data_IF_242713208471
#
_entry.id   IF_242713208471
#
_cell.length_a   1.000
_cell.length_b   1.000
_cell.length_c   1.000
_cell.angle_alpha   90.00
_cell.angle_beta   90.00
_cell.angle_gamma   90.00
#
_symmetry.space_group_name_H-M   'P 1'
#
loop_
_entity.id
_entity.type
_entity.pdbx_description
1 polymer ?
#
# COMPACT_ATOMS: atom_id res chain seq x y z
N UNK A 1 -11.56 -8.35 -25.61
CA UNK A 1 -12.94 -8.64 -24.46
C UNK A 1 -11.45 -8.41 -23.35
N UNK A 2 -11.51 -7.16 -23.26
CA UNK A 2 -10.68 -6.81 -21.80
C UNK A 2 -10.98 -7.55 -20.56
N UNK A 3 -10.36 -8.40 -20.29
CA UNK A 3 -10.18 -9.32 -19.23
C UNK A 3 -9.69 -8.29 -18.14
N UNK A 4 -10.62 -8.23 -16.78
CA UNK A 4 -9.78 -7.69 -15.65
C UNK A 4 -9.94 -8.51 -14.48
N UNK A 5 -8.40 -8.52 -13.86
CA UNK A 5 -8.21 -9.74 -12.60
C UNK A 5 -9.06 -8.10 -11.52
N UNK A 6 -9.66 -8.99 -10.62
CA UNK A 6 -9.53 -8.02 -9.31
C UNK A 6 -9.18 -8.81 -8.16
N UNK A 7 -8.78 -8.09 -7.00
CA UNK A 7 -7.93 -8.94 -6.13
C UNK A 7 -7.90 -7.60 -4.70
N UNK A 8 -8.26 -7.99 -3.46
CA UNK A 8 -8.05 -7.03 -2.68
C UNK A 8 -7.47 -7.16 -1.32
N UNK A 9 -6.81 -6.43 -0.76
CA UNK A 9 -5.83 -5.86 0.59
C UNK A 9 -6.54 -4.79 1.30
N UNK A 10 -7.54 -5.41 2.03
CA UNK A 10 -8.45 -4.50 2.75
C UNK A 10 -7.54 -3.11 2.97
N UNK A 11 -8.99 -1.68 3.21
CA UNK A 11 -10.01 -1.41 2.22
C UNK A 11 -9.73 -1.22 0.47
N UNK A 12 -8.09 -1.95 0.14
CA UNK A 12 -7.79 -1.22 -0.79
C UNK A 12 -8.51 -2.63 -1.86
N UNK A 13 -8.93 -2.09 -3.31
CA UNK A 13 -9.64 -3.07 -4.31
C UNK A 13 -8.35 -2.72 -5.73
N UNK A 14 -7.61 -3.86 -5.93
CA UNK A 14 -6.79 -4.14 -7.27
C UNK A 14 -7.70 -4.75 -8.43
N UNK A 15 -7.48 -3.77 -9.71
CA UNK A 15 -7.72 -3.91 -10.77
C UNK A 15 -6.69 -4.51 -11.43
N UNK A 16 -6.57 -5.17 -12.45
CA UNK A 16 -5.61 -5.48 -13.79
C UNK A 16 -5.84 -5.47 -14.94
N UNK A 17 -5.69 -4.82 -15.92
CA UNK A 17 -6.02 -5.36 -17.36
C UNK A 17 -5.21 -5.90 -18.10
N UNK A 18 -5.25 -6.80 -18.88
CA UNK A 18 -4.32 -7.46 -19.68
C UNK A 18 -4.51 -6.60 -21.02
N UNK A 19 -3.24 -6.03 -21.72
CA UNK A 19 -3.23 -5.75 -22.84
C UNK A 19 -2.53 -6.73 -23.65
N UNK A 20 -3.23 -7.11 -24.65
CA UNK A 20 -2.97 -7.94 -26.08
C UNK A 20 -3.37 -7.21 -27.40
N UNK A 21 -2.28 -7.64 -28.27
CA UNK A 21 -2.05 -7.58 -29.58
C UNK A 21 -2.39 -9.08 -30.31
N UNK A 22 -1.55 -9.31 -30.63
CA UNK A 22 -1.21 -10.59 -31.16
C UNK A 22 -0.47 -11.82 -29.94
N UNK A 23 -0.08 -10.84 -28.91
CA UNK A 23 -0.09 -11.77 -27.48
C UNK A 23 -0.22 -10.58 -26.45
N UNK A 24 0.20 -11.28 -25.36
CA UNK A 24 0.05 -10.43 -23.83
C UNK A 24 1.62 -9.05 -24.12
N UNK A 25 1.04 -8.01 -24.01
CA UNK A 25 2.26 -6.99 -24.02
C UNK A 25 2.66 -6.64 -22.79
N UNK A 26 1.42 -6.52 -21.67
CA UNK A 26 1.61 -5.92 -20.43
C UNK A 26 0.31 -5.78 -19.92
N UNK A 27 -0.01 -5.26 -18.79
CA UNK A 27 -1.01 -5.25 -17.59
C UNK A 27 -0.93 -3.87 -17.13
N UNK A 28 -2.12 -3.05 -17.40
CA UNK A 28 -2.78 -1.86 -16.97
C UNK A 28 -3.25 -2.17 -15.37
N UNK A 29 -2.65 -1.77 -14.30
CA UNK A 29 -3.49 -1.82 -12.68
C UNK A 29 -4.06 -0.33 -12.53
N UNK A 30 -5.26 -0.32 -11.62
CA UNK A 30 -5.63 0.48 -10.43
C UNK A 30 -5.53 -0.33 -8.98
N UNK A 31 -5.47 0.49 -8.20
CA UNK A 31 -5.59 0.47 -6.75
C UNK A 31 -6.35 1.60 -6.04
N UNK A 32 -7.57 1.16 -5.53
CA UNK A 32 -8.18 2.57 -4.86
C UNK A 32 -8.61 2.06 -3.48
N UNK A 33 -8.56 3.02 -2.44
CA UNK A 33 -8.93 2.58 -1.22
C UNK A 33 -10.78 2.68 -1.37
N UNK A 34 -11.30 1.67 -0.50
CA UNK A 34 -12.85 2.08 -0.69
C UNK A 34 -13.48 1.80 0.43
N UNK A 35 -14.24 3.34 1.02
CA UNK A 35 -14.66 3.60 1.95
C UNK A 35 -15.79 3.07 2.96
N UNK A 36 -16.45 2.08 2.16
CA UNK A 36 -17.14 0.56 2.24
C UNK A 36 -16.87 -0.06 1.71
N UNK A 37 -16.62 -1.54 2.60
CA UNK A 37 -16.83 -2.83 1.81
C UNK A 37 -17.53 -3.43 2.66
N UNK A 38 -18.75 -3.44 3.09
CA UNK A 38 -19.23 -3.87 4.43
C UNK A 38 -18.55 -4.22 5.53
N UNK A 39 -18.47 -5.37 6.33
CA UNK A 39 -17.99 -5.67 7.35
C UNK A 39 -18.60 -5.23 8.67
N UNK A 40 -18.21 -5.31 9.66
CA UNK A 40 -18.51 -5.40 11.40
C UNK A 40 -19.12 -4.04 11.77
N UNK A 41 -18.43 -2.66 10.70
CA UNK A 41 -19.20 -1.95 11.30
C UNK A 41 -18.94 -0.60 9.98
N UNK A 42 -19.97 0.11 10.14
CA UNK A 42 -20.06 1.15 8.67
C UNK A 42 -18.89 2.37 8.71
N UNK A 43 -18.21 2.11 7.77
CA UNK A 43 -16.59 2.43 7.67
C UNK A 43 -15.41 1.40 8.37
N UNK A 44 -14.63 2.54 9.33
CA UNK A 44 -14.04 1.26 9.66
C UNK A 44 -14.27 0.76 11.11
N UNK A 45 -14.43 -0.83 10.88
CA UNK A 45 -14.14 -1.18 12.26
C UNK A 45 -12.41 -1.39 13.16
N UNK A 46 -12.19 -0.59 13.88
CA UNK A 46 -11.41 -0.62 15.07
C UNK A 46 -11.13 -1.92 15.85
N UNK A 47 -12.14 -2.45 16.09
CA UNK A 47 -12.61 -3.75 16.93
C UNK A 47 -12.48 -5.23 15.70
N UNK A 48 -12.38 -5.26 14.50
CA UNK A 48 -12.33 -6.68 13.98
C UNK A 48 -11.19 -7.51 14.15
N UNK A 49 -11.89 -8.45 14.40
CA UNK A 49 -10.98 -9.95 15.36
C UNK A 49 -10.74 -10.59 14.29
N UNK A 50 -11.29 -10.75 13.23
CA UNK A 50 -11.62 -11.24 11.95
C UNK A 50 -10.84 -10.98 10.43
N UNK A 51 -10.55 -11.31 9.72
CA UNK A 51 -11.12 -10.45 8.34
C UNK A 51 -12.27 -10.14 7.47
N UNK A 52 -13.34 -11.18 7.70
CA UNK A 52 -14.73 -11.34 7.53
C UNK A 52 -15.48 -9.56 8.10
N UNK A 53 -14.68 -9.15 9.27
CA UNK A 53 -15.22 -8.50 10.08
C UNK A 53 -14.80 -6.84 9.37
N UNK A 54 -13.69 -7.11 8.81
CA UNK A 54 -13.44 -5.83 7.68
C UNK A 54 -13.59 -5.31 6.03
N UNK A 55 -14.88 -6.66 6.15
CA UNK A 55 -15.31 -6.07 4.34
C UNK A 55 -15.44 -7.55 3.84
N UNK A 56 -15.83 -7.54 2.53
CA UNK A 56 -16.25 -8.60 1.36
C UNK A 56 -14.46 -8.74 0.99
N UNK A 57 -13.93 -9.99 1.08
CA UNK A 57 -12.61 -10.64 0.30
C UNK A 57 -13.07 -10.78 -0.87
N UNK A 58 -12.65 -9.72 -2.15
CA UNK A 58 -12.20 -10.48 -3.65
C UNK A 58 -11.08 -11.09 -3.56
N UNK A 59 -11.30 -12.69 -3.73
CA UNK A 59 -10.04 -13.25 -3.97
C UNK A 59 -9.91 -12.91 -6.00
N UNK A 60 -8.75 -13.17 -6.44
CA UNK A 60 -8.40 -13.03 -7.84
C UNK A 60 -8.93 -14.20 -8.32
N UNK A 61 -10.15 -13.09 -9.29
CA UNK A 61 -10.97 -13.14 -9.64
C UNK A 61 -10.88 -12.78 -11.25
N UNK A 62 -11.23 -13.58 -12.42
CA UNK A 62 -11.41 -12.64 -13.76
C UNK A 62 -12.98 -12.37 -14.33
N UNK A 63 -13.16 -11.07 -14.31
CA UNK A 63 -14.43 -10.57 -14.40
C UNK A 63 -13.94 -9.82 -16.43
N UNK A 64 -15.38 -9.46 -16.86
CA UNK A 64 -15.76 -8.93 -17.86
C UNK A 64 -16.44 -7.80 -17.88
N UNK A 65 -16.58 -6.50 -18.38
CA UNK A 65 -17.67 -5.04 -18.02
C UNK A 65 -18.76 -5.65 -18.82
N UNK A 66 -18.69 -6.68 -19.66
CA UNK A 66 -20.20 -6.97 -20.45
C UNK A 66 -21.40 -8.01 -19.99
N UNK A 67 -20.45 -8.46 -19.27
CA UNK A 67 -21.46 -9.87 -18.32
C UNK A 67 -21.20 -9.33 -17.00
N UNK A 68 -20.40 -9.20 -16.06
CA UNK A 68 -19.80 -9.37 -15.05
C UNK A 68 -20.65 -7.69 -14.39
N UNK A 69 -20.34 -6.59 -14.91
CA UNK A 69 -21.08 -5.36 -14.88
C UNK A 69 -22.22 -4.67 -15.13
N UNK A 70 -22.75 -3.40 -15.08
CA UNK A 70 -23.36 -2.92 -15.66
C UNK A 70 -25.01 -3.47 -15.31
N UNK A 71 -25.08 -3.64 -14.10
CA UNK A 71 -25.84 -4.46 -13.34
C UNK A 71 -26.23 -5.95 -13.45
N UNK A 72 -24.37 -6.38 -13.96
CA UNK A 72 -24.61 -8.07 -14.10
C UNK A 72 -23.80 -8.38 -13.03
N UNK A 73 -23.72 -9.96 -12.45
CA UNK A 73 -23.25 -10.80 -11.45
C UNK A 73 -22.90 -9.69 -10.20
N UNK A 74 -21.45 -9.82 -10.79
CA UNK A 74 -20.64 -9.27 -10.15
C UNK A 74 -20.78 -7.93 -9.06
N UNK A 75 -21.20 -6.56 -10.24
CA UNK A 75 -21.86 -5.56 -9.49
C UNK A 75 -23.13 -5.67 -8.71
N UNK A 76 -23.87 -6.83 -8.89
CA UNK A 76 -25.06 -7.05 -7.76
C UNK A 76 -24.42 -7.50 -6.58
N UNK A 77 -23.30 -8.41 -6.73
CA UNK A 77 -22.75 -8.53 -5.33
C UNK A 77 -22.39 -7.77 -4.80
N UNK A 78 -21.15 -6.57 -5.22
CA UNK A 78 -20.73 -5.68 -4.58
C UNK A 78 -22.14 -4.59 -4.11
N UNK A 79 -22.93 -4.15 -5.00
CA UNK A 79 -24.55 -3.34 -4.54
C UNK A 79 -24.74 -4.07 -3.52
N UNK A 80 -25.02 -5.71 -3.31
CA UNK A 80 -25.94 -5.88 -1.74
C UNK A 80 -25.10 -6.26 -0.61
N UNK A 81 -23.90 -5.84 -0.63
CA UNK A 81 -23.19 -6.21 0.27
C UNK A 81 -21.83 -4.90 1.20
N UNK A 82 -22.42 -3.68 -0.05
CA UNK A 82 -21.87 -2.04 1.04
C UNK A 82 -22.87 -1.74 1.59
N UNK A 83 -22.40 -0.16 1.91
CA UNK A 83 -23.60 0.29 2.94
C UNK A 83 -24.18 2.00 2.13
N UNK A 84 -22.71 1.59 0.93
CA UNK A 84 -22.85 3.39 -0.19
C UNK A 84 -22.62 2.77 -1.45
N UNK A 85 -23.46 1.62 -1.94
CA UNK A 85 -22.72 1.57 -3.15
C UNK A 85 -22.72 2.55 -4.27
N UNK A 86 -23.35 3.55 -4.18
CA UNK A 86 -23.03 4.55 -5.70
C UNK A 86 -21.83 5.01 -5.27
N UNK A 87 -21.15 5.59 -4.30
CA UNK A 87 -19.66 5.42 -3.91
C UNK A 87 -18.80 4.35 -4.67
N UNK A 88 -19.19 2.88 -3.90
CA UNK A 88 -18.57 2.08 -4.38
C UNK A 88 -18.32 1.59 -5.82
N UNK A 89 -19.55 1.55 -6.53
CA UNK A 89 -19.86 1.51 -7.92
C UNK A 89 -18.61 2.42 -8.61
N UNK A 90 -19.47 3.61 -8.19
CA UNK A 90 -18.29 4.79 -8.80
C UNK A 90 -16.93 4.88 -8.66
N UNK A 91 -16.37 3.92 -7.74
CA UNK A 91 -14.79 4.22 -7.25
C UNK A 91 -14.45 2.87 -8.48
N UNK A 92 -15.28 2.03 -8.57
CA UNK A 92 -14.98 0.79 -9.71
C UNK A 92 -15.15 0.81 -11.12
N UNK A 93 -16.19 2.00 -11.17
CA UNK A 93 -16.29 2.69 -12.45
C UNK A 93 -14.95 3.40 -13.00
N UNK A 94 -14.49 4.43 -12.17
CA UNK A 94 -13.34 5.03 -11.85
C UNK A 94 -12.09 3.96 -12.50
N UNK A 95 -12.19 2.97 -11.86
CA UNK A 95 -10.65 2.12 -11.89
C UNK A 95 -10.69 1.49 -13.41
N UNK A 96 -12.05 0.93 -14.00
CA UNK A 96 -12.15 0.69 -14.94
C UNK A 96 -11.93 1.26 -16.24
N UNK A 97 -12.49 2.61 -15.88
CA UNK A 97 -11.91 3.45 -17.14
C UNK A 97 -10.51 4.12 -17.32
N UNK A 98 -9.64 3.88 -15.84
CA UNK A 98 -8.37 4.34 -15.50
C UNK A 98 -7.83 3.13 -16.17
N UNK A 99 -7.79 2.37 -16.12
CA UNK A 99 -7.28 1.03 -16.79
C UNK A 99 -7.91 0.77 -18.19
N UNK A 100 -8.55 0.86 -18.99
CA UNK A 100 -8.52 1.23 -20.15
C UNK A 100 -8.41 2.48 -20.66
N UNK A 101 -8.16 3.28 -20.37
CA UNK A 101 -7.50 4.47 -20.86
C UNK A 101 -5.76 4.08 -20.82
N UNK A 102 -5.16 3.50 -19.89
CA UNK A 102 -3.85 3.06 -19.65
C UNK A 102 -3.69 1.84 -20.59
N UNK A 103 -4.56 0.90 -21.13
CA UNK A 103 -4.30 -0.02 -21.92
C UNK A 103 -4.03 0.75 -22.89
N UNK A 104 -5.35 1.59 -23.05
CA UNK A 104 -5.22 2.59 -25.00
C UNK A 104 -4.04 3.36 -25.07
N UNK A 105 -3.05 4.12 -23.89
CA UNK A 105 -1.91 4.35 -24.31
C UNK A 105 -0.83 3.49 -24.54
N UNK A 106 -0.87 2.25 -23.96
CA UNK A 106 -0.02 1.46 -24.18
C UNK A 106 -0.36 0.92 -25.83
N UNK A 107 -1.32 0.89 -26.14
CA UNK A 107 -1.89 0.30 -28.04
C UNK A 107 -0.80 1.42 -28.69
N UNK A 108 -0.95 2.66 -28.35
CA UNK A 108 -1.05 3.94 -29.13
C UNK A 108 0.68 3.53 -28.86
N UNK A 109 1.29 3.54 -28.27
CA UNK A 109 2.75 3.28 -28.10
C UNK A 109 3.42 2.09 -28.85
N UNK A 110 2.51 1.05 -28.98
CA UNK A 110 2.93 0.15 -29.63
C UNK A 110 2.71 -0.06 -31.18
N UNK A 111 1.76 0.83 -31.79
CA UNK A 111 1.23 1.38 -33.11
C UNK A 111 2.30 2.36 -33.49
N UNK A 112 2.98 2.97 -32.94
CA UNK A 112 3.90 4.12 -33.25
C UNK A 112 5.12 3.52 -33.38
N UNK A 113 5.66 2.33 -32.34
CA UNK A 113 6.93 1.86 -32.01
C UNK A 113 7.05 0.51 -32.44
N UNK A 114 5.95 -0.09 -32.97
CA UNK A 114 5.92 -1.71 -32.82
C UNK A 114 6.00 -2.27 -30.92
N UNK A 115 5.63 -3.41 -30.91
CA UNK A 115 5.12 -4.11 -29.96
C UNK A 115 6.44 -4.94 -28.93
N UNK A 116 7.50 -5.14 -29.86
CA UNK A 116 8.74 -5.66 -29.73
C UNK A 116 9.49 -4.83 -29.10
N UNK A 117 9.64 -3.24 -30.01
CA UNK A 117 10.34 -2.83 -29.18
C UNK A 117 9.81 -1.68 -28.10
N UNK A 118 8.40 -1.65 -27.59
CA UNK A 118 8.38 -1.06 -26.17
C UNK A 118 8.39 -2.57 -25.15
N UNK A 119 8.40 -3.45 -25.67
CA UNK A 119 8.95 -4.56 -24.64
C UNK A 119 9.95 -4.49 -24.15
N UNK A 120 11.06 -4.40 -25.46
CA UNK A 120 12.32 -4.17 -24.78
C UNK A 120 12.85 -2.91 -23.98
N UNK A 121 11.83 -1.99 -23.98
CA UNK A 121 12.35 -0.57 -23.94
C UNK A 121 11.35 -0.91 -22.47
N UNK A 122 10.53 -1.87 -21.68
CA UNK A 122 9.94 -1.90 -20.88
C UNK A 122 11.06 -2.84 -19.65
N UNK A 123 11.77 -3.97 -20.29
CA UNK A 123 12.49 -4.38 -19.78
C UNK A 123 14.03 -3.89 -19.61
N UNK A 124 14.51 -2.56 -20.28
CA UNK A 124 15.51 -1.65 -19.93
C UNK A 124 15.19 -0.80 -18.74
N UNK A 125 14.21 -0.34 -18.31
CA UNK A 125 13.70 0.44 -17.78
C UNK A 125 13.70 -0.64 -16.42
N UNK A 126 13.24 -1.88 -16.37
CA UNK A 126 13.65 -2.43 -15.16
C UNK A 126 15.32 -3.02 -14.77
N UNK A 127 15.95 -3.29 -16.02
CA UNK A 127 17.48 -3.36 -15.75
C UNK A 127 18.41 -1.88 -15.45
N UNK A 128 17.66 -0.90 -15.78
CA UNK A 128 18.36 0.53 -15.89
C UNK A 128 17.82 0.69 -14.28
N UNK A 129 17.10 0.22 -13.26
CA UNK A 129 16.42 0.84 -12.24
C UNK A 129 17.19 -0.18 -11.10
N UNK A 130 17.59 -1.30 -11.39
CA UNK A 130 18.32 -2.44 -11.12
C UNK A 130 19.38 -1.64 -11.34
N UNK A 131 20.55 -1.40 -11.99
CA UNK A 131 21.94 -0.71 -12.37
C UNK A 131 21.84 0.21 -10.92
N UNK A 132 20.53 1.32 -11.33
CA UNK A 132 20.74 2.57 -10.06
C UNK A 132 20.64 2.49 -8.77
N UNK A 133 19.88 0.99 -8.10
CA UNK A 133 20.08 0.72 -6.97
C UNK A 133 21.18 0.08 -6.34
N UNK A 134 21.55 -1.21 -7.29
CA UNK A 134 22.92 -1.51 -7.16
C UNK A 134 24.32 -0.74 -6.71
N UNK A 135 23.91 0.46 -7.49
CA UNK A 135 25.07 1.38 -7.41
C UNK A 135 24.80 2.50 -6.10
N UNK A 136 23.60 2.58 -5.79
CA UNK A 136 23.54 3.24 -4.66
C UNK A 136 23.40 2.81 -3.13
N UNK A 137 23.46 0.79 -3.19
CA UNK A 137 24.21 0.02 -2.18
C UNK A 137 25.38 0.61 -1.97
N UNK A 138 26.20 0.14 -3.11
CA UNK A 138 27.54 -0.14 -3.03
C UNK A 138 28.01 1.29 -2.74
N UNK A 139 27.31 2.28 -2.61
CA UNK A 139 28.07 3.41 -1.91
C UNK A 139 28.08 3.02 0.07
N UNK A 140 27.09 2.12 0.52
CA UNK A 140 26.44 2.40 1.43
C UNK A 140 28.20 1.50 2.20
N UNK A 141 28.54 1.32 3.32
CA UNK A 141 29.76 0.74 4.01
C UNK A 141 28.75 -1.47 3.85
N UNK A 142 30.13 -1.57 3.54
CA UNK A 142 29.50 -3.41 4.00
C UNK A 142 29.45 -3.23 5.86
N UNK A 143 28.49 -3.63 6.12
CA UNK A 143 28.13 -4.56 7.26
C UNK A 143 26.88 -5.24 8.11
N UNK A 144 26.64 -5.28 8.99
CA UNK A 144 25.65 -6.05 9.75
C UNK A 144 25.27 -4.57 10.86
N UNK A 145 23.70 -4.52 10.82
CA UNK A 145 23.43 -2.79 11.23
C UNK A 145 21.96 -3.44 11.79
N UNK A 146 21.38 -3.08 12.88
CA UNK A 146 20.51 -3.44 13.72
C UNK A 146 19.48 -2.07 13.84
N UNK A 147 17.93 -2.40 14.06
CA UNK A 147 17.12 -2.01 13.80
C UNK A 147 16.09 -2.47 14.83
N UNK A 148 15.22 -1.70 15.49
CA UNK A 148 14.11 -2.32 16.28
C UNK A 148 12.97 -1.04 16.52
N UNK A 149 11.91 -1.01 16.12
CA UNK A 149 10.89 0.08 16.53
C UNK A 149 9.39 -1.03 16.80
N UNK A 150 8.36 0.10 17.89
CA UNK A 150 7.48 -0.80 18.29
C UNK A 150 6.30 -0.48 18.30
N UNK A 151 5.02 -0.73 18.47
CA UNK A 151 3.59 -0.27 17.70
C UNK A 151 3.88 -0.42 19.83
N UNK A 152 3.10 0.55 20.07
CA UNK A 152 2.44 0.84 21.93
C UNK A 152 1.47 -0.24 22.07
N UNK A 153 0.84 -0.74 21.69
CA UNK A 153 0.18 -2.00 22.03
C UNK A 153 -0.48 -2.74 20.50
N UNK A 154 -1.43 -3.70 20.90
CA UNK A 154 -2.13 -3.94 19.98
C UNK A 154 -3.39 -3.58 19.61
N UNK A 155 -3.72 -2.55 20.43
CA UNK A 155 -5.33 -2.25 20.98
C UNK A 155 -6.25 -3.15 21.97
N UNK A 156 -5.70 -4.41 22.68
CA UNK A 156 -6.11 -5.24 23.41
C UNK A 156 -5.79 -5.20 24.60
N UNK A 157 -3.97 -5.91 24.43
CA UNK A 157 -3.31 -6.36 25.95
C UNK A 157 -2.68 -5.20 26.28
N UNK A 158 -2.35 -3.56 26.37
CA UNK A 158 -1.64 -2.74 26.27
C UNK A 158 0.17 -3.33 26.60
N UNK A 159 0.13 -4.77 25.58
CA UNK A 159 1.67 -4.53 25.47
C UNK A 159 2.26 -4.37 23.95
N UNK A 160 3.38 -3.77 24.32
CA UNK A 160 4.23 -3.50 23.08
C UNK A 160 4.62 -4.23 22.24
N UNK A 161 4.16 -4.01 20.81
CA UNK A 161 5.07 -4.89 19.87
C UNK A 161 5.36 -4.93 18.64
N UNK A 162 6.92 -5.45 19.10
CA UNK A 162 8.29 -5.57 18.32
C UNK A 162 8.32 -5.52 17.00
N UNK A 163 8.87 -4.84 16.52
CA UNK A 163 9.28 -5.39 15.33
C UNK A 163 10.63 -4.58 15.00
N UNK A 164 11.81 -5.84 14.48
CA UNK A 164 13.06 -6.43 14.71
C UNK A 164 14.00 -6.47 12.91
N UNK A 165 14.95 -5.69 12.72
CA UNK A 165 15.50 -5.84 11.83
C UNK A 165 16.94 -6.11 11.86
N UNK A 166 16.98 -6.86 11.07
CA UNK A 166 19.21 -7.05 10.68
C UNK A 166 19.12 -6.85 9.35
N UNK A 167 19.63 -5.70 9.24
CA UNK A 167 20.34 -5.51 7.56
C UNK A 167 21.58 -5.83 7.28
N UNK A 168 21.91 -6.74 6.25
CA UNK A 168 23.45 -7.13 5.83
C UNK A 168 23.52 -6.56 4.70
N UNK A 169 24.63 -5.76 4.44
CA UNK A 169 25.02 -4.79 3.38
C UNK A 169 26.46 -5.80 2.77
N UNK A 170 26.40 -6.11 1.49
CA UNK A 170 27.69 -6.57 1.23
C UNK A 170 27.64 -6.32 -0.18
N UNK A 171 28.66 -5.42 -0.92
CA UNK A 171 28.93 -4.65 -1.96
C UNK A 171 27.97 -4.91 -2.26
N UNK A 172 27.02 -4.85 -3.52
CA UNK A 172 25.61 -4.32 -4.26
C UNK A 172 24.57 -4.50 -3.95
N UNK A 173 24.61 -5.26 -2.65
CA UNK A 173 23.40 -6.58 -2.46
C UNK A 173 22.95 -6.50 -0.56
N UNK A 174 21.73 -5.82 -0.86
CA UNK A 174 20.86 -5.73 0.83
C UNK A 174 20.64 -6.83 1.30
N UNK A 175 20.44 -7.36 2.17
CA UNK A 175 19.42 -8.21 2.84
C UNK A 175 18.59 -7.72 3.95
N UNK A 176 17.63 -8.23 4.59
CA UNK A 176 16.75 -7.51 5.69
C UNK A 176 15.75 -8.67 5.84
N UNK A 177 16.15 -8.95 7.27
CA UNK A 177 15.67 -10.09 8.20
C UNK A 177 15.24 -9.38 9.18
N UNK A 178 13.95 -10.27 8.91
CA UNK A 178 12.87 -9.52 10.23
C UNK A 178 12.66 -10.60 11.25
N UNK A 179 13.80 -11.72 11.36
CA UNK A 179 13.77 -12.63 12.51
C UNK A 179 13.92 -11.88 13.59
N UNK A 180 12.93 -12.57 14.74
CA UNK A 180 12.71 -11.73 16.25
C UNK A 180 11.56 -10.78 16.22
N UNK A 181 11.15 -10.26 15.05
CA UNK A 181 9.43 -9.60 15.22
C UNK A 181 8.38 -10.27 15.57
N UNK A 182 7.55 -9.68 16.53
CA UNK A 182 6.18 -10.13 17.42
C UNK A 182 5.48 -11.42 16.23
N UNK A 183 5.08 -11.76 16.83
CA UNK A 183 4.03 -12.95 16.00
C UNK A 183 3.05 -12.06 15.77
N UNK A 184 1.74 -12.97 14.92
CA UNK A 184 0.71 -11.91 14.33
C UNK A 184 -0.45 -11.41 15.56
N UNK A 185 -0.85 -10.73 16.05
CA UNK A 185 -2.37 -10.00 16.51
C UNK A 185 -3.32 -10.61 16.51
N UNK A 186 -3.91 -10.65 17.44
CA UNK A 186 -5.63 -10.59 17.23
C UNK A 186 -6.27 -9.44 16.69
N UNK A 187 -5.62 -8.32 16.22
CA UNK A 187 -6.45 -6.87 16.30
C UNK A 187 -6.11 -6.86 14.77
N UNK A 188 -6.84 -5.78 13.65
CA UNK A 188 -6.26 -5.57 12.66
C UNK A 188 -5.01 -5.05 12.46
N UNK A 189 -4.07 -4.97 13.00
CA UNK A 189 -2.79 -4.31 13.06
C UNK A 189 -1.86 -5.48 12.39
N UNK A 190 -2.44 -6.31 12.01
CA UNK A 190 -1.24 -7.24 10.89
C UNK A 190 -1.06 -6.53 9.63
N UNK A 191 0.30 -6.77 9.19
CA UNK A 191 0.66 -6.07 7.97
C UNK A 191 0.42 -7.63 7.02
N UNK A 192 0.32 -7.57 6.10
CA UNK A 192 0.27 -8.70 4.45
C UNK A 192 1.58 -8.63 4.14
N UNK A 193 2.36 -9.60 3.61
CA UNK A 193 3.60 -10.34 3.55
C UNK A 193 4.17 -8.75 2.48
N UNK A 194 3.18 -8.76 1.91
CA UNK A 194 3.57 -8.00 0.32
C UNK A 194 3.19 -6.36 1.12
N UNK A 195 2.87 -5.98 1.51
CA UNK A 195 3.00 -4.60 2.26
C UNK A 195 4.14 -4.73 3.20
N UNK A 196 4.88 -5.29 4.09
CA UNK A 196 5.69 -5.16 5.09
C UNK A 196 6.82 -5.50 3.93
N UNK A 197 7.10 -6.11 3.07
CA UNK A 197 8.16 -5.58 1.99
C UNK A 197 7.65 -4.74 1.30
N UNK A 198 6.81 -4.13 0.68
CA UNK A 198 6.94 -2.48 0.24
C UNK A 198 7.56 -1.86 1.07
N UNK A 199 7.16 -1.85 2.05
CA UNK A 199 7.66 -0.66 3.19
C UNK A 199 9.10 -0.99 3.62
N UNK A 200 9.37 -1.79 3.60
CA UNK A 200 11.37 -2.06 3.99
C UNK A 200 11.92 -1.57 2.62
N UNK A 201 11.28 -1.97 1.39
CA UNK A 201 11.98 -1.55 -0.02
C UNK A 201 11.97 0.21 -0.37
N UNK A 202 10.67 0.51 0.18
CA UNK A 202 10.41 1.92 -0.19
C UNK A 202 11.64 2.71 1.08
N UNK A 203 11.89 2.73 1.90
CA UNK A 203 12.18 2.87 3.14
C UNK A 203 14.30 2.64 2.80
N UNK A 204 14.78 1.70 2.41
CA UNK A 204 15.73 1.62 1.81
C UNK A 204 16.01 2.22 0.51
N UNK A 205 15.06 2.81 -0.49
CA UNK A 205 14.35 3.22 -1.81
C UNK A 205 15.04 4.98 -1.32
N UNK A 206 14.30 5.20 -0.34
CA UNK A 206 14.24 7.11 0.00
C UNK A 206 15.60 7.13 0.66
N UNK A 207 15.98 6.12 1.43
CA UNK A 207 17.60 6.63 2.38
C UNK A 207 18.27 6.54 1.25
N UNK A 208 18.77 5.41 0.35
CA UNK A 208 19.76 5.33 -0.08
C UNK A 208 19.92 5.94 -1.49
N UNK A 209 18.74 5.75 -2.54
CA UNK A 209 18.88 6.45 -3.77
C UNK A 209 18.36 8.05 -3.91
N UNK A 210 18.70 8.40 -5.16
CA UNK A 210 18.05 9.72 -5.35
C UNK A 210 16.70 9.73 -5.77
N UNK A 211 16.05 11.13 -5.77
CA UNK A 211 14.54 11.48 -5.60
C UNK A 211 13.77 10.46 -7.21
N UNK A 212 15.06 10.64 -8.27
CA UNK A 212 15.04 10.57 -9.64
C UNK A 212 14.61 9.15 -9.88
N UNK A 213 14.90 7.64 -9.27
CA UNK A 213 14.79 6.84 -9.54
C UNK A 213 14.03 6.49 -10.04
N UNK A 214 13.70 5.23 -10.92
CA UNK A 214 12.48 5.07 -10.99
C UNK A 214 11.94 3.82 -10.36
N UNK A 215 10.90 3.71 -10.16
CA UNK A 215 9.73 2.99 -9.09
C UNK A 215 9.35 1.97 -9.79
N UNK A 216 9.80 0.38 -9.81
CA UNK A 216 9.85 -0.61 -10.41
C UNK A 216 10.49 -1.74 -9.43
N UNK A 217 10.29 -2.67 -10.22
CA UNK A 217 10.57 -3.91 -10.02
C UNK A 217 12.15 -4.28 -9.95
N UNK A 218 12.81 -3.46 -11.10
CA UNK A 218 14.05 -3.95 -11.32
C UNK A 218 14.91 -3.20 -10.16
N UNK A 219 14.55 -2.26 -9.22
CA UNK A 219 14.37 -1.69 -8.29
C UNK A 219 14.72 -2.86 -6.67
N UNK A 220 14.13 -3.84 -6.62
CA UNK A 220 13.79 -4.66 -5.69
C UNK A 220 15.16 -5.60 -6.15
N UNK A 221 15.56 -6.24 -7.36
CA UNK A 221 16.15 -7.14 -7.72
C UNK A 221 17.50 -7.12 -7.04
N UNK A 222 18.16 -6.22 -6.19
CA UNK A 222 19.40 -5.91 -5.60
C UNK A 222 18.86 -6.55 -3.80
N UNK A 223 17.92 -6.66 -3.17
CA UNK A 223 16.99 -6.36 -2.33
C UNK A 223 16.65 -7.70 -1.92
N UNK A 224 16.69 -8.46 -0.92
CA UNK A 224 16.19 -9.48 -0.57
C UNK A 224 15.34 -9.33 1.14
N UNK A 225 14.58 -9.42 1.23
CA UNK A 225 13.34 -9.33 2.10
C UNK A 225 13.10 -10.64 2.66
N UNK A 226 13.57 -11.07 4.14
CA UNK A 226 12.88 -12.33 4.78
C UNK A 226 12.08 -11.76 6.49
N UNK A 227 10.90 -12.41 5.74
CA UNK A 227 10.18 -12.17 6.95
C UNK A 227 9.16 -13.42 7.80
N UNK A 228 9.39 -13.79 9.05
CA UNK A 228 8.82 -14.86 9.61
C UNK A 228 7.53 -15.01 9.57
N UNK A 229 6.97 -16.22 8.81
CA UNK A 229 5.44 -16.77 8.72
C UNK A 229 5.08 -16.84 9.87
N UNK A 230 3.60 -16.07 10.12
CA UNK A 230 2.91 -16.12 11.26
C UNK A 230 3.22 -14.73 12.66
N UNK A 231 4.26 -14.28 11.75
CA UNK A 231 4.47 -13.11 12.46
C UNK A 231 3.72 -11.44 12.23
N UNK A 232 3.74 -10.80 12.44
CA UNK A 232 2.66 -9.25 12.77
C UNK A 232 2.94 -9.00 11.24
N UNK A 233 3.84 -9.30 10.58
CA UNK A 233 4.74 -8.70 9.16
C UNK A 233 3.93 -9.59 8.23
N UNK A 234 4.02 -11.03 8.37
CA UNK A 234 3.54 -11.92 7.16
C UNK A 234 2.86 -12.97 7.87
N UNK A 235 1.15 -12.64 8.49
CA UNK A 235 0.39 -13.23 8.89
C UNK A 235 -0.16 -14.55 8.57
N UNK A 236 -0.73 -15.32 9.41
CA UNK A 236 -1.39 -16.67 8.32
C UNK A 236 -2.66 -16.25 8.24
N UNK A 237 -3.22 -16.90 6.73
CA UNK A 237 -4.25 -16.26 6.57
C UNK A 237 -5.73 -15.95 7.41
N UNK A 238 -6.61 -15.14 6.76
CA UNK A 238 -7.56 -14.77 8.01
C UNK A 238 -7.25 -13.58 9.00
N UNK A 239 -6.08 -13.57 9.36
CA UNK A 239 -5.81 -12.08 9.96
C UNK A 239 -6.70 -11.30 9.67
N UNK A 240 -6.78 -10.00 10.56
CA UNK A 240 -7.53 -9.33 9.91
C UNK A 240 -6.24 -8.29 9.61
N UNK A 241 -6.43 -7.39 9.00
CA UNK A 241 -5.10 -6.79 8.25
C UNK A 241 -5.38 -5.26 7.94
N UNK A 242 -6.65 -4.41 8.68
CA UNK A 242 -6.99 -3.34 7.72
C UNK A 242 -6.10 -2.10 8.27
N UNK A 243 -5.72 -1.95 9.54
CA UNK A 243 -4.45 -1.23 10.37
C UNK A 243 -3.41 -1.67 9.81
N UNK A 244 -2.67 -2.41 8.71
CA UNK A 244 -1.53 -2.62 8.22
C UNK A 244 -0.39 -1.23 7.90
N UNK A 245 -1.35 -0.26 7.71
CA UNK A 245 -0.08 0.65 7.93
C UNK A 245 0.17 1.25 9.09
N UNK A 246 0.25 0.66 10.43
CA UNK A 246 0.66 0.82 12.15
C UNK A 246 1.97 -0.19 11.86
N UNK A 247 2.21 -1.54 11.29
CA UNK A 247 3.03 -1.96 11.57
C UNK A 247 3.70 -1.79 10.43
N UNK A 248 3.39 -1.46 9.54
CA UNK A 248 4.24 -0.61 8.27
C UNK A 248 5.15 0.16 8.64
N UNK A 249 4.62 1.29 9.49
CA UNK A 249 5.31 2.53 9.35
C UNK A 249 6.73 2.12 10.82
N UNK A 250 6.40 1.00 11.29
CA UNK A 250 7.17 0.30 11.93
C UNK A 250 8.47 -0.39 11.40
N UNK A 251 7.84 -0.94 10.41
CA UNK A 251 8.94 -1.23 9.48
C UNK A 251 10.17 -0.47 9.23
N UNK A 252 9.13 0.81 8.29
CA UNK A 252 10.00 1.79 8.02
C UNK A 252 10.73 1.99 9.05
N UNK A 253 10.68 2.60 10.43
CA UNK A 253 11.18 3.06 11.41
C UNK A 253 12.62 2.00 11.76
N UNK A 254 12.28 0.74 11.63
CA UNK A 254 13.35 -0.44 12.03
C UNK A 254 14.17 -0.54 11.26
N UNK A 255 14.05 -0.72 9.57
CA UNK A 255 14.99 -0.69 8.71
C UNK A 255 15.52 1.23 8.58
N UNK A 256 14.84 2.33 8.83
CA UNK A 256 15.74 3.53 8.92
C UNK A 256 16.91 3.53 9.83
N UNK A 257 16.43 2.88 11.48
CA UNK A 257 17.41 2.99 12.37
C UNK A 257 18.52 2.15 11.91
N UNK A 258 18.44 0.76 11.18
CA UNK A 258 19.55 0.15 11.25
C UNK A 258 20.14 0.86 9.87
N UNK A 259 19.64 1.61 8.96
CA UNK A 259 20.54 2.25 7.94
C UNK A 259 21.19 3.45 8.46
N UNK A 260 20.65 4.46 9.88
CA UNK A 260 21.25 5.16 10.25
C UNK A 260 22.65 5.05 10.85
N UNK A 261 23.22 3.41 11.21
CA UNK A 261 24.62 3.25 11.68
C UNK A 261 25.05 3.09 10.58
N UNK A 262 24.32 2.80 8.89
CA UNK A 262 25.61 2.70 8.20
C UNK A 262 25.84 4.10 7.31
N UNK A 263 24.57 5.26 6.86
CA UNK A 263 24.69 6.23 6.55
C UNK A 263 23.72 7.33 7.38
N UNK A 264 24.40 7.85 8.48
CA UNK A 264 23.41 8.66 9.44
C UNK A 264 23.13 9.49 8.96
N UNK A 265 23.72 10.26 8.07
CA UNK A 265 23.66 11.84 7.01
C UNK A 265 22.34 11.75 6.38
N UNK A 266 22.02 10.34 5.81
CA UNK A 266 20.56 10.39 5.31
C UNK A 266 20.02 9.76 5.52
N UNK A 267 19.63 9.70 6.74
CA UNK A 267 18.25 9.72 7.74
C UNK A 267 17.81 10.61 8.33
N UNK A 268 16.51 10.59 8.33
CA UNK A 268 15.44 11.33 9.40
C UNK A 268 15.14 10.75 10.79
N UNK A 269 15.18 11.42 11.79
CA UNK A 269 14.57 11.04 13.22
C UNK A 269 12.92 10.43 12.56
N UNK A 270 12.56 10.08 13.49
CA UNK A 270 11.07 9.31 13.51
C UNK A 270 10.09 10.16 13.77
N UNK A 271 9.04 10.64 12.92
CA UNK A 271 8.18 11.69 12.82
C UNK A 271 6.65 10.97 13.57
N UNK A 272 5.82 11.62 12.98
CA UNK A 272 4.08 10.83 12.65
C UNK A 272 3.61 9.53 11.51
N UNK A 273 4.87 8.77 12.03
CA UNK A 273 4.87 7.53 11.68
C UNK A 273 3.68 6.66 11.97
N UNK A 274 2.54 7.22 11.64
CA UNK A 274 1.47 6.56 11.83
C UNK A 274 0.36 7.16 11.15
N UNK A 275 -1.18 6.49 10.82
CA UNK A 275 -2.48 6.90 9.52
C UNK A 275 -3.33 7.07 11.43
N UNK A 276 -3.18 8.52 11.64
CA UNK A 276 -4.37 9.03 11.54
C UNK A 276 -5.88 9.18 11.53
N UNK A 277 -7.23 8.53 11.88
CA UNK A 277 -7.92 8.16 10.94
C UNK A 277 -9.09 9.09 11.66
N UNK A 278 -10.29 9.58 11.22
CA UNK A 278 -11.69 10.00 12.13
C UNK A 278 -12.37 9.12 11.07
N UNK A 279 -13.92 8.53 11.54
CA UNK A 279 -14.08 7.80 10.82
C UNK A 279 -15.58 8.11 11.23
N UNK A 280 -16.43 8.99 10.33
CA UNK A 280 -17.93 9.25 10.83
C UNK A 280 -18.92 8.22 10.34
N UNK A 281 -20.03 7.77 10.82
CA UNK A 281 -20.80 7.01 10.46
C UNK A 281 -22.57 7.90 10.52
N UNK A 282 -23.02 8.14 9.69
CA UNK A 282 -24.22 8.66 9.85
C UNK A 282 -25.40 7.57 9.26
N UNK A 283 -26.06 7.22 10.09
CA UNK A 283 -27.64 5.90 9.95
C UNK A 283 -28.73 7.03 8.89
N UNK A 284 -28.88 7.01 7.63
CA UNK A 284 -29.79 7.51 7.25
C UNK A 284 -31.11 6.55 7.08
N UNK A 285 -32.22 7.19 6.83
CA UNK A 285 -33.50 6.59 6.71
C UNK A 285 -33.72 5.12 5.63
N UNK A 286 -32.71 5.14 4.33
CA UNK A 286 -31.96 4.35 3.49
C UNK A 286 -30.99 4.03 3.29
N UNK A 287 -29.94 4.25 3.96
CA UNK A 287 -28.30 3.75 4.02
C UNK A 287 -27.55 4.37 4.95
N UNK A 288 -26.27 4.58 4.61
CA UNK A 288 -25.33 5.47 5.28
C UNK A 288 -24.64 6.29 5.11
N UNK A 289 -24.56 7.60 5.34
CA UNK A 289 -23.64 8.61 4.99
C UNK A 289 -22.15 8.32 5.94
N UNK A 290 -21.22 7.86 5.04
CA UNK A 290 -20.19 7.50 5.85
C UNK A 290 -18.76 8.36 5.52
N UNK A 291 -18.19 9.20 6.25
CA UNK A 291 -17.06 10.03 6.23
C UNK A 291 -15.83 9.30 6.75
N UNK A 292 -14.47 9.38 6.21
CA UNK A 292 -13.36 8.93 6.55
C UNK A 292 -12.34 10.35 6.04
N UNK A 293 -11.78 10.89 7.05
CA UNK A 293 -10.68 11.78 7.05
C UNK A 293 -9.19 11.27 7.58
N UNK A 294 -8.53 11.35 6.87
CA UNK A 294 -6.91 11.03 6.94
C UNK A 294 -6.05 12.05 7.52
N UNK A 295 -5.47 12.29 8.91
CA UNK A 295 -4.87 13.06 9.26
C UNK A 295 -2.78 13.04 9.03
N UNK A 296 -2.77 14.07 7.77
CA UNK A 296 -0.64 13.85 8.47
C UNK A 296 -0.78 14.55 9.72
N UNK A 297 0.33 14.34 10.37
CA UNK A 297 1.57 15.24 11.23
C UNK A 297 2.97 15.39 10.59
N UNK A 298 3.52 15.73 11.95
CA UNK A 298 5.11 16.30 11.48
C UNK A 298 6.02 15.12 10.99
N UNK A 299 6.80 15.39 9.91
CA UNK A 299 7.76 14.52 9.32
C UNK A 299 9.17 14.21 10.64
N UNK A 300 9.98 13.42 9.86
CA UNK A 300 11.15 13.65 10.40
C UNK A 300 11.73 14.88 10.40
N UNK A 301 12.67 14.96 11.61
CA UNK A 301 13.98 16.34 11.13
C UNK A 301 15.47 15.57 10.36
N UNK A 302 15.93 16.13 9.49
CA UNK A 302 16.58 15.34 8.95
C UNK A 302 18.23 16.28 9.55
N UNK A 303 19.36 15.83 9.34
CA UNK A 303 20.66 15.86 9.97
C UNK A 303 21.08 17.20 9.85
N UNK A 304 20.26 18.09 8.67
CA UNK A 304 20.63 19.80 8.63
C UNK A 304 19.47 20.90 8.43
N UNK A 305 17.88 19.94 8.47
CA UNK A 305 16.82 20.50 8.41
C UNK A 305 16.08 20.45 8.90
N UNK A 306 14.62 20.97 9.24
CA UNK A 306 13.63 20.77 10.14
C UNK A 306 12.36 19.72 9.12
N UNK A 307 11.71 19.31 10.07
CA UNK A 307 10.89 18.02 9.34
C UNK A 307 9.30 18.79 9.09
N UNK A 308 8.50 18.91 8.05
CA UNK A 308 7.45 19.09 7.16
C UNK A 308 6.51 19.02 8.43
N UNK A 309 5.44 20.32 8.79
CA UNK A 309 4.97 19.91 9.37
C UNK A 309 3.21 19.76 8.68
N UNK A 310 2.61 18.92 9.24
CA UNK A 310 0.84 18.66 8.84
C UNK A 310 0.87 18.26 7.80
N UNK A 311 1.98 17.07 6.78
CA UNK A 311 1.81 16.37 5.58
C UNK A 311 1.68 14.72 6.33
N UNK A 312 1.46 14.01 5.21
CA UNK A 312 1.46 12.73 5.11
C UNK A 312 2.68 12.29 5.40
N UNK A 313 2.64 10.97 5.67
CA UNK A 313 4.29 10.31 5.95
C UNK A 313 4.36 9.13 4.95
N UNK A 314 6.16 8.47 4.87
CA UNK A 314 6.47 8.13 3.54
C UNK A 314 5.76 7.35 3.11
N UNK A 315 4.31 6.20 3.36
CA UNK A 315 3.64 5.51 3.23
C UNK A 315 2.28 5.82 2.63
N UNK A 316 2.41 7.22 2.81
CA UNK A 316 0.82 7.15 1.99
C UNK A 316 1.30 9.02 1.43
N UNK A 317 0.01 9.37 0.71
CA UNK A 317 -0.04 10.62 -0.24
C UNK A 317 -1.45 11.39 0.09
N UNK A 318 -1.83 11.44 0.90
CA UNK A 318 -3.30 11.70 1.08
C UNK A 318 -3.05 13.33 1.52
N UNK A 319 -4.17 13.98 1.09
CA UNK A 319 -4.54 15.07 1.60
C UNK A 319 -5.43 15.68 2.20
N UNK A 320 -5.78 16.63 2.81
CA UNK A 320 -6.84 16.81 3.71
C UNK A 320 -7.68 17.07 2.77
N UNK A 321 -9.27 16.95 3.43
CA UNK A 321 -10.24 17.66 3.09
C UNK A 321 -10.72 19.18 3.68
N UNK A 322 -11.08 19.72 2.37
CA UNK A 322 -11.41 21.27 2.67
C UNK A 322 -12.79 21.13 3.43
N UNK A 323 -12.54 22.09 4.90
CA UNK A 323 -13.81 21.88 5.41
C UNK A 323 -14.87 21.97 4.79
N UNK A 324 -15.28 23.34 3.76
CA UNK A 324 -16.62 23.43 3.25
C UNK A 324 -17.06 22.85 2.23
N UNK A 325 -15.73 21.59 1.65
CA UNK A 325 -16.12 20.07 0.87
C UNK A 325 -16.95 19.11 1.73
N UNK A 326 -16.52 19.25 3.28
CA UNK A 326 -16.78 18.69 4.02
C UNK A 326 -18.11 18.90 4.17
N UNK A 327 -18.41 20.01 4.74
CA UNK A 327 -19.83 20.19 5.01
C UNK A 327 -20.27 20.20 4.33
N UNK A 328 -20.19 20.25 2.85
CA UNK A 328 -21.38 20.81 2.06
C UNK A 328 -22.08 18.69 1.49
N UNK A 329 -21.00 17.91 1.64
CA UNK A 329 -21.09 16.32 1.31
C UNK A 329 -21.89 16.00 2.63
N UNK A 330 -20.89 15.91 4.02
CA UNK A 330 -21.83 15.85 4.38
C UNK A 330 -22.23 16.88 6.08
N UNK A 331 -23.68 16.67 5.95
CA UNK A 331 -24.59 17.50 7.00
C UNK A 331 -24.26 17.20 8.62
N UNK A 332 -23.20 17.06 9.14
CA UNK A 332 -22.95 16.76 10.15
C UNK A 332 -23.55 17.98 11.38
N UNK A 333 -23.17 19.03 10.84
CA UNK A 333 -23.89 20.23 11.70
C UNK A 333 -25.50 20.62 11.03
N UNK A 334 -25.64 20.79 11.83
CA UNK A 334 -27.46 20.48 11.88
C UNK A 334 -27.84 22.45 11.84
#
# INVERSE_FOLDING_TARGET
MTHILAASIFPDIFLYAGVLEKELIGVTATVVHHIDLGGGAPGLNPNAGDVHEEGITFPPSKYTVEKDWMGGPFERLVRANVRMPEATIGDLNAQFAANAVGAERLRDLCRKFSSEIISVAMNEMLDYSERRIRTAISKAPDGEYYGEAHLDDDGINNVPVPIKVQLSIKGDTLNIDFEGTAEQVKSNMNSPFASSVSSAIACVKSVLTDPDIPFNEGAERAINVKIPYGSILNPRPRAPVRARLLPSYRVVNAVMKALGEAVPERVIAPGFDTTSVCCLSHKLADGYNIYLEIFGGGFGAGPNYDGCDAVDSMLSNCSNIPIESMESDYPFSG
#
